data_IF_158647822391
#
_entry.id   IF_158647822391
#
_cell.length_a   1.000
_cell.length_b   1.000
_cell.length_c   1.000
_cell.angle_alpha   90.00
_cell.angle_beta   90.00
_cell.angle_gamma   90.00
#
_symmetry.space_group_name_H-M   'P 1'
#
loop_
_entity.id
_entity.type
_entity.pdbx_description
1 polymer ?
#
# COMPACT_ATOMS: atom_id res chain seq x y z
N UNK A 1 -1.64 19.99 -1.90
CA UNK A 1 -0.79 19.67 -1.62
C UNK A 1 -0.29 18.40 -3.18
N UNK A 2 -1.28 17.78 -3.33
CA UNK A 2 -1.58 16.99 -4.53
C UNK A 2 -0.76 17.16 -6.09
N UNK A 3 -1.49 18.23 -6.43
CA UNK A 3 -1.26 19.02 -7.26
C UNK A 3 0.04 19.17 -7.49
N UNK A 4 0.97 19.96 -6.32
CA UNK A 4 2.28 20.00 -6.48
C UNK A 4 3.53 18.89 -6.87
N UNK A 5 2.80 17.52 -5.80
CA UNK A 5 3.43 16.78 -5.55
C UNK A 5 2.95 16.17 -8.00
N UNK A 6 2.26 15.96 -8.47
CA UNK A 6 1.88 15.84 -9.35
C UNK A 6 2.63 16.33 -10.12
N UNK A 7 2.80 17.72 -10.37
CA UNK A 7 3.28 18.90 -11.18
C UNK A 7 4.94 18.54 -11.22
N UNK A 8 6.22 17.76 -9.99
CA UNK A 8 6.83 17.96 -9.38
C UNK A 8 8.12 17.23 -11.06
N UNK A 9 7.33 16.59 -11.85
CA UNK A 9 7.96 15.73 -12.87
C UNK A 9 8.62 14.59 -12.60
N UNK A 10 8.02 13.93 -11.07
CA UNK A 10 8.60 12.54 -10.73
C UNK A 10 7.41 11.98 -10.41
N UNK A 11 7.34 10.46 -10.42
CA UNK A 11 6.59 9.49 -10.55
C UNK A 11 6.13 9.73 -8.93
N UNK A 12 4.39 9.61 -8.26
CA UNK A 12 4.09 9.83 -7.03
C UNK A 12 3.30 8.50 -7.05
N UNK A 13 3.49 8.08 -5.62
CA UNK A 13 3.08 6.79 -4.80
C UNK A 13 1.98 7.20 -3.99
N UNK A 14 0.41 7.65 -4.33
CA UNK A 14 0.05 8.44 -3.64
C UNK A 14 -0.83 7.31 -2.62
N UNK A 15 -0.76 7.60 -1.09
CA UNK A 15 -1.52 6.60 -0.08
C UNK A 15 -3.27 7.59 0.37
N UNK A 16 -3.73 6.26 -0.08
CA UNK A 16 -5.39 6.21 0.31
C UNK A 16 -5.34 6.66 1.63
N UNK A 17 -6.00 8.01 2.17
CA UNK A 17 -6.68 7.76 3.52
C UNK A 17 -6.89 7.13 3.73
N UNK A 18 -6.87 6.67 5.62
CA UNK A 18 -7.76 5.87 6.30
C UNK A 18 -9.36 5.79 6.19
N UNK A 19 -9.64 7.22 5.57
CA UNK A 19 -10.93 7.49 6.30
C UNK A 19 -11.69 7.46 4.64
N UNK A 20 -10.84 7.47 3.55
CA UNK A 20 -11.25 6.94 2.06
C UNK A 20 -12.04 5.02 1.81
N UNK A 21 -13.12 5.33 0.98
CA UNK A 21 -13.42 4.17 0.39
C UNK A 21 -12.69 3.93 -1.03
N UNK A 22 -12.41 2.75 -1.24
CA UNK A 22 -11.51 2.46 -2.05
C UNK A 22 -11.74 3.18 -3.55
N UNK A 23 -13.31 3.70 -3.84
CA UNK A 23 -13.44 3.76 -5.24
C UNK A 23 -13.42 5.30 -5.18
N UNK A 24 -13.13 6.05 -4.12
CA UNK A 24 -12.79 7.42 -4.34
C UNK A 24 -11.45 7.65 -4.61
N UNK A 25 -10.45 6.55 -4.57
CA UNK A 25 -8.99 6.78 -4.98
C UNK A 25 -9.26 7.12 -6.66
N UNK A 26 -10.22 6.64 -7.28
CA UNK A 26 -10.30 7.34 -9.02
C UNK A 26 -10.54 8.39 -8.90
N UNK A 27 -10.86 9.11 -8.26
CA UNK A 27 -11.01 10.90 -8.11
C UNK A 27 -9.65 11.59 -8.15
N UNK A 28 -8.83 10.79 -6.91
CA UNK A 28 -7.67 11.02 -6.37
C UNK A 28 -6.62 10.95 -7.65
N UNK A 29 -6.59 9.94 -8.36
CA UNK A 29 -5.80 9.76 -9.23
C UNK A 29 -5.84 10.36 -10.36
N UNK A 30 -7.33 10.70 -10.90
CA UNK A 30 -7.77 11.28 -12.18
C UNK A 30 -7.19 13.03 -11.75
N UNK A 31 -7.53 13.75 -10.62
CA UNK A 31 -7.26 15.03 -10.12
C UNK A 31 -5.26 15.28 -10.52
N UNK A 32 -4.95 14.11 -9.84
CA UNK A 32 -3.41 14.09 -10.48
C UNK A 32 -2.90 13.83 -11.78
N UNK A 33 -3.71 13.27 -12.24
CA UNK A 33 -3.30 13.23 -13.76
C UNK A 33 -3.43 14.69 -14.39
N UNK A 34 -4.53 15.36 -13.93
CA UNK A 34 -5.08 16.17 -14.46
C UNK A 34 -3.97 17.64 -14.20
N UNK A 35 -3.60 17.67 -12.99
CA UNK A 35 -2.68 18.00 -12.49
C UNK A 35 -1.06 18.33 -13.54
N UNK A 36 -0.55 16.86 -13.94
CA UNK A 36 0.42 16.61 -14.74
C UNK A 36 -0.17 17.10 -16.11
N UNK A 37 -0.69 16.90 -16.63
CA UNK A 37 -1.69 17.33 -17.76
C UNK A 37 -1.14 19.06 -18.36
N UNK A 38 -1.90 19.50 -17.28
CA UNK A 38 -1.63 21.31 -16.93
C UNK A 38 0.12 20.89 -17.15
N UNK A 39 0.75 20.58 -16.70
CA UNK A 39 2.05 20.44 -16.43
C UNK A 39 2.89 20.08 -17.91
N UNK A 40 2.10 19.87 -18.55
CA UNK A 40 3.08 19.08 -19.63
C UNK A 40 3.74 18.00 -19.47
N UNK A 41 3.24 17.18 -18.44
CA UNK A 41 3.74 16.03 -18.06
C UNK A 41 2.47 14.68 -18.61
N UNK A 42 3.34 13.72 -18.20
CA UNK A 42 3.05 11.97 -18.35
C UNK A 42 1.79 11.60 -17.71
N UNK A 43 0.92 10.81 -17.62
CA UNK A 43 -0.70 10.86 -16.64
C UNK A 43 -0.65 9.28 -16.26
N UNK A 44 0.74 8.70 -16.82
CA UNK A 44 0.92 7.16 -16.11
C UNK A 44 1.84 7.41 -15.52
N UNK A 45 2.46 8.65 -14.61
CA UNK A 45 3.34 8.39 -13.16
C UNK A 45 2.45 8.02 -11.81
N UNK A 46 1.47 7.65 -11.62
CA UNK A 46 0.39 7.72 -10.62
C UNK A 46 0.69 6.08 -10.30
N UNK A 47 0.51 6.10 -9.05
CA UNK A 47 0.49 4.51 -7.90
C UNK A 47 -0.82 4.68 -6.85
N UNK A 48 -1.47 4.12 -7.02
CA UNK A 48 -2.41 4.36 -5.83
C UNK A 48 -2.27 3.07 -4.27
N UNK A 49 -1.58 3.48 -3.46
CA UNK A 49 -1.38 2.92 -2.46
C UNK A 49 -2.09 2.57 -1.38
N UNK A 50 -2.58 1.25 -0.73
CA UNK A 50 -2.94 0.72 0.03
C UNK A 50 -2.37 0.84 1.63
N UNK A 51 -2.95 1.34 2.50
CA UNK A 51 -2.38 1.69 3.87
C UNK A 51 -3.59 1.25 4.96
N UNK A 52 -4.34 0.35 4.91
CA UNK A 52 -5.96 0.19 5.95
C UNK A 52 -6.59 1.42 5.95
N UNK A 53 -8.04 1.28 6.10
CA UNK A 53 -8.82 1.77 6.43
C UNK A 53 -9.13 1.97 7.79
N UNK A 54 -9.96 3.01 8.28
CA UNK A 54 -10.08 2.78 10.02
C UNK A 54 -11.13 1.83 10.46
N UNK A 55 -11.19 1.10 11.52
CA UNK A 55 -11.58 -0.26 12.12
C UNK A 55 -11.90 0.18 13.37
N UNK A 56 -13.02 1.56 14.16
CA UNK A 56 -13.27 1.92 15.35
C UNK A 56 -12.30 2.42 15.42
N UNK A 57 -11.91 2.52 16.83
CA UNK A 57 -10.42 3.99 17.61
C UNK A 57 -9.73 3.04 17.37
N UNK A 58 -8.63 3.78 17.37
CA UNK A 58 -7.11 2.77 17.56
C UNK A 58 -6.87 1.64 16.41
N UNK A 59 -7.91 1.42 15.20
CA UNK A 59 -7.10 0.08 14.44
C UNK A 59 -7.56 0.69 13.29
N UNK A 60 -6.86 -0.56 12.40
CA UNK A 60 -7.18 -0.66 10.87
C UNK A 60 -6.89 -1.67 10.43
N UNK A 61 -7.99 -1.49 9.49
CA UNK A 61 -8.37 -2.72 9.09
C UNK A 61 -7.93 -3.52 7.71
N UNK A 62 -7.36 -3.85 7.16
CA UNK A 62 -6.98 -3.80 5.31
C UNK A 62 -8.08 -5.12 4.63
N UNK A 63 -9.04 -4.51 3.98
CA UNK A 63 -9.88 -4.60 3.29
C UNK A 63 -9.45 -5.17 1.62
N UNK A 64 -8.77 -6.38 1.56
CA UNK A 64 -8.43 -7.06 0.37
C UNK A 64 -9.46 -6.57 -0.72
N UNK A 65 -10.58 -6.75 -0.79
CA UNK A 65 -11.18 -5.77 -2.26
C UNK A 65 -10.72 -4.70 -2.53
N UNK A 66 -10.30 -3.58 -1.24
CA UNK A 66 -9.47 -2.50 -1.91
C UNK A 66 -8.49 -2.40 -2.99
N UNK A 67 -7.98 -3.70 -2.87
CA UNK A 67 -6.74 -3.65 -3.82
C UNK A 67 -7.12 -4.33 -5.40
N UNK A 68 -7.99 -5.16 -5.31
CA UNK A 68 -8.91 -5.48 -6.67
C UNK A 68 -9.81 -4.05 -7.07
N UNK A 69 -10.63 -3.24 -6.42
CA UNK A 69 -10.88 -2.11 -6.91
C UNK A 69 -10.36 -0.94 -7.08
N UNK A 70 -8.87 -0.67 -6.72
CA UNK A 70 -8.61 0.43 -6.69
C UNK A 70 -7.79 -0.28 -8.31
N UNK A 71 -7.64 -1.30 -9.04
CA UNK A 71 -7.96 -1.38 -10.45
C UNK A 71 -8.17 -0.41 -11.23
N UNK A 72 -9.38 0.00 -10.37
CA UNK A 72 -10.29 1.08 -11.73
C UNK A 72 -9.32 1.96 -12.00
N UNK A 73 -8.85 2.57 -10.97
CA UNK A 73 -8.00 3.80 -11.43
C UNK A 73 -7.28 3.74 -12.25
N UNK A 74 -6.85 2.71 -13.19
CA UNK A 74 -5.82 2.38 -14.30
C UNK A 74 -4.38 2.89 -13.70
N UNK A 75 -4.07 2.66 -12.55
CA UNK A 75 -2.75 3.33 -11.80
C UNK A 75 -2.19 1.77 -11.02
N UNK A 76 -1.31 1.85 -11.30
CA UNK A 76 -0.25 0.43 -10.20
C UNK A 76 -0.87 0.19 -8.72
N UNK A 77 -1.21 -0.80 -8.20
CA UNK A 77 -1.67 -0.67 -6.85
C UNK A 77 -0.60 -1.20 -6.08
N UNK A 78 -0.08 -0.57 -4.71
CA UNK A 78 0.89 -0.60 -4.18
C UNK A 78 -0.27 -1.22 -2.85
N UNK A 79 0.30 -2.35 -2.10
CA UNK A 79 0.10 -2.52 -0.49
C UNK A 79 1.37 -1.98 0.24
N UNK A 80 1.01 -1.00 0.90
CA UNK A 80 1.89 -0.99 2.30
C UNK A 80 1.47 -1.45 3.89
N UNK A 81 2.51 -2.88 3.28
CA UNK A 81 2.57 -3.24 4.67
C UNK A 81 2.58 -3.27 6.26
N UNK A 82 3.52 -2.13 6.18
CA UNK A 82 3.88 -1.85 7.93
C UNK A 82 3.03 -0.89 8.17
N UNK A 83 2.52 0.15 7.55
CA UNK A 83 1.28 0.74 8.39
C UNK A 83 0.17 0.46 8.39
N UNK A 84 -0.54 -0.39 7.28
CA UNK A 84 -1.41 -0.89 7.67
C UNK A 84 -1.69 -2.27 8.85
N UNK A 85 -1.11 -2.42 9.62
CA UNK A 85 -0.67 -3.55 10.70
C UNK A 85 -0.50 -2.36 12.00
N UNK A 86 -0.49 -0.56 11.98
CA UNK A 86 -0.22 0.62 12.84
C UNK A 86 -1.34 -0.03 13.63
N UNK A 87 -1.59 0.64 15.14
CA UNK A 87 -2.24 0.99 15.78
C UNK A 87 -2.38 2.52 16.29
N UNK A 88 -2.89 3.08 15.18
CA UNK A 88 -2.82 4.87 15.37
C UNK A 88 -3.24 5.25 16.66
N UNK A 89 -2.34 6.01 17.35
CA UNK A 89 -2.40 6.56 19.00
C UNK A 89 -2.14 5.42 19.87
N UNK A 90 -2.26 4.38 19.20
CA UNK A 90 -2.13 2.82 20.35
C UNK A 90 -1.58 3.24 21.70
N UNK A 91 -0.22 3.55 21.78
CA UNK A 91 0.60 4.37 22.77
C UNK A 91 0.24 5.70 23.47
N UNK A 92 -0.34 6.07 22.89
CA UNK A 92 -1.11 7.93 23.77
C UNK A 92 -0.21 8.69 23.00
N UNK A 93 1.21 9.11 23.10
CA UNK A 93 2.07 9.79 22.55
C UNK A 93 2.97 9.17 21.29
N UNK A 94 2.65 7.88 21.05
CA UNK A 94 2.98 7.94 19.81
C UNK A 94 2.13 6.59 19.14
N UNK A 95 2.09 5.75 18.01
CA UNK A 95 1.60 5.03 17.41
C UNK A 95 1.93 3.41 17.46
N UNK A 96 1.41 2.90 17.67
CA UNK A 96 1.70 0.97 18.12
C UNK A 96 2.07 0.57 17.27
N UNK A 97 2.16 -1.10 17.28
CA UNK A 97 2.33 -1.79 15.98
C UNK A 97 2.82 -2.91 16.37
N UNK A 98 2.19 -3.96 15.17
CA UNK A 98 1.64 -5.29 15.34
C UNK A 98 2.60 -6.18 13.97
N UNK A 99 4.17 -6.04 14.47
CA UNK A 99 5.24 -6.37 13.22
C UNK A 99 4.62 -7.92 12.99
N UNK A 100 4.07 -8.78 13.33
CA UNK A 100 3.58 -10.15 13.91
C UNK A 100 2.68 -10.42 12.36
N UNK A 101 2.25 -9.27 12.04
CA UNK A 101 1.00 -9.24 11.09
C UNK A 101 1.53 -8.80 9.44
N UNK A 102 3.00 -7.98 9.30
CA UNK A 102 2.93 -7.55 8.48
C UNK A 102 3.70 -8.84 7.52
N UNK A 103 4.39 -9.86 7.51
CA UNK A 103 4.05 -10.83 6.85
C UNK A 103 2.82 -12.02 6.05
N UNK A 104 1.94 -11.63 7.53
CA UNK A 104 0.23 -12.14 6.78
C UNK A 104 0.08 -11.47 5.56
N UNK A 105 -0.03 -9.99 6.13
CA UNK A 105 -0.89 -9.28 5.40
C UNK A 105 -0.05 -8.71 3.54
N UNK A 106 1.03 -8.91 3.97
CA UNK A 106 1.78 -8.57 2.85
C UNK A 106 1.83 -10.31 1.67
N UNK A 107 1.68 -11.40 2.06
CA UNK A 107 1.12 -12.61 1.38
C UNK A 107 0.02 -12.69 1.51
N UNK A 108 -1.45 -11.93 1.55
CA UNK A 108 -2.50 -11.64 1.58
C UNK A 108 -2.60 -10.88 0.29
N UNK A 109 -1.96 -9.74 0.70
CA UNK A 109 -1.96 -8.69 -0.44
C UNK A 109 -1.12 -9.24 -1.97
N UNK A 110 -0.11 -9.65 -2.03
CA UNK A 110 0.42 -10.09 -3.17
C UNK A 110 -0.47 -11.52 -3.64
N UNK A 111 -0.64 -12.09 -2.78
CA UNK A 111 -1.63 -13.54 -3.34
C UNK A 111 -2.93 -12.90 -3.64
N UNK A 112 -3.84 -11.65 -3.72
CA UNK A 112 -4.54 -10.61 -4.15
C UNK A 112 -4.50 -10.32 -5.28
N UNK A 113 -3.04 -10.11 -5.57
CA UNK A 113 -2.44 -9.48 -6.74
C UNK A 113 -2.45 -7.57 -6.74
N UNK A 114 -1.32 -7.18 -6.60
CA UNK A 114 -0.85 -6.14 -6.56
C UNK A 114 0.56 -5.69 -7.44
N UNK A 115 0.93 -4.92 -7.72
CA UNK A 115 1.84 -4.43 -8.38
C UNK A 115 3.09 -3.71 -7.85
N UNK A 116 3.20 -3.88 -6.54
CA UNK A 116 3.98 -3.91 -5.03
C UNK A 116 3.68 -3.84 -4.15
N UNK A 117 5.05 -3.85 -2.95
CA UNK A 117 4.92 -4.09 -1.71
C UNK A 117 5.59 -3.01 -1.33
N UNK A 118 5.13 -1.85 -0.32
CA UNK A 118 6.22 -1.42 0.76
C UNK A 118 6.04 -1.85 2.07
N UNK A 119 7.49 -1.88 2.50
CA UNK A 119 7.54 -2.42 3.67
C UNK A 119 8.69 -1.95 4.49
N UNK A 120 8.60 -1.19 5.61
CA UNK A 120 9.93 -0.96 6.24
C UNK A 120 10.47 -1.86 7.17
N UNK A 121 11.80 -1.67 7.05
CA UNK A 121 12.90 -2.84 8.03
C UNK A 121 13.95 -1.84 9.02
N UNK A 122 14.38 -2.83 9.48
CA UNK A 122 15.26 -2.22 10.71
C UNK A 122 16.78 -3.50 10.67
N UNK A 123 18.11 -2.94 10.72
CA UNK A 123 18.92 -4.21 11.48
C UNK A 123 18.49 -4.52 12.90
N UNK A 124 18.20 -3.37 13.36
CA UNK A 124 17.35 -3.96 15.29
C UNK A 124 16.34 -2.52 15.62
N UNK A 125 15.11 -3.95 14.97
CA UNK A 125 14.02 -3.00 14.85
C UNK A 125 13.78 -2.68 16.24
N UNK A 126 14.06 -2.63 17.74
CA UNK A 126 14.52 -2.36 19.21
C UNK A 126 14.76 -0.70 19.00
N UNK A 127 15.59 -0.51 18.20
CA UNK A 127 16.48 0.72 18.38
C UNK A 127 16.02 1.71 17.28
N UNK A 128 14.85 1.35 16.47
CA UNK A 128 14.64 2.01 15.40
C UNK A 128 13.77 3.49 16.25
N UNK A 129 14.29 5.07 15.21
CA UNK A 129 14.09 5.88 15.56
C UNK A 129 12.50 6.21 15.07
N UNK A 130 11.92 5.33 14.71
CA UNK A 130 10.41 5.80 14.09
C UNK A 130 10.15 4.37 13.98
N UNK A 131 8.36 3.83 14.37
CA UNK A 131 8.20 2.71 13.44
C UNK A 131 8.46 1.55 13.76
N UNK A 132 9.64 1.53 14.88
CA UNK A 132 10.25 0.31 15.38
C UNK A 132 9.25 -0.67 15.76
N UNK A 133 8.11 -0.46 16.35
CA UNK A 133 7.20 -1.97 16.24
C UNK A 133 6.77 -2.65 15.06
N UNK A 134 6.60 -1.85 13.98
CA UNK A 134 6.28 -2.29 13.05
C UNK A 134 7.07 -2.87 11.76
N UNK A 135 8.32 -2.27 11.91
CA UNK A 135 9.24 -2.69 11.20
C UNK A 135 9.78 -3.98 11.29
N UNK A 136 10.09 -4.98 10.00
CA UNK A 136 10.54 -6.07 9.81
C UNK A 136 12.00 -6.08 10.50
N UNK A 137 12.54 -7.10 10.73
CA UNK A 137 14.02 -6.89 11.09
C UNK A 137 14.52 -7.46 9.72
N UNK A 138 15.35 -6.61 9.43
CA UNK A 138 16.26 -6.88 8.30
C UNK A 138 16.81 -8.17 7.66
N UNK A 139 17.26 -8.74 8.76
CA UNK A 139 17.77 -10.54 8.17
C UNK A 139 16.88 -11.50 8.19
N UNK A 140 15.57 -10.70 8.18
CA UNK A 140 14.49 -11.93 7.78
C UNK A 140 13.72 -11.40 6.47
N UNK A 141 14.24 -10.21 5.58
CA UNK A 141 13.76 -9.63 4.76
C UNK A 141 13.81 -10.76 3.68
N UNK A 142 15.08 -11.29 3.18
CA UNK A 142 15.15 -12.54 2.36
C UNK A 142 14.25 -13.56 1.89
N UNK A 143 13.88 -14.19 3.00
CA UNK A 143 13.23 -14.93 3.61
C UNK A 143 11.63 -15.01 2.87
N UNK A 144 11.19 -13.45 3.39
CA UNK A 144 9.88 -13.25 3.73
C UNK A 144 10.06 -12.64 2.11
N UNK A 145 10.44 -11.95 0.88
CA UNK A 145 10.61 -11.94 -0.16
C UNK A 145 10.60 -12.74 -1.05
N UNK A 146 11.21 -14.22 -0.96
CA UNK A 146 11.02 -15.20 -1.61
C UNK A 146 10.12 -16.07 -1.62
N UNK A 147 9.06 -15.92 -0.42
CA UNK A 147 7.77 -16.35 -0.34
C UNK A 147 6.57 -15.55 -1.28
N UNK A 148 6.90 -14.01 -0.70
CA UNK A 148 6.19 -13.13 -2.07
C UNK A 148 6.27 -13.54 -3.23
N UNK A 149 7.67 -13.57 -3.58
CA UNK A 149 7.73 -13.78 -5.04
C UNK A 149 7.25 -15.27 -5.71
N UNK A 150 7.17 -16.21 -5.11
CA UNK A 150 7.04 -17.20 -5.53
C UNK A 150 4.92 -17.20 -5.48
N UNK A 151 4.23 -16.56 -4.44
CA UNK A 151 2.88 -16.02 -4.45
C UNK A 151 2.42 -15.18 -5.53
N UNK A 152 3.55 -14.26 -5.90
CA UNK A 152 3.20 -13.26 -7.18
C UNK A 152 3.17 -13.71 -8.63
N UNK A 153 4.09 -14.24 -8.81
CA UNK A 153 4.67 -15.44 -10.12
C UNK A 153 3.25 -16.54 -10.19
N UNK A 154 2.62 -16.98 -9.12
CA UNK A 154 1.60 -18.18 -9.16
C UNK A 154 0.21 -17.21 -9.69
N UNK A 155 0.03 -16.26 -8.74
CA UNK A 155 -1.41 -15.52 -9.12
C UNK A 155 -1.15 -15.33 -10.34
N UNK A 156 -0.14 -14.02 -10.34
CA UNK A 156 0.04 -13.70 -12.17
C UNK A 156 -0.12 -14.56 -12.98
N UNK A 157 0.50 -15.55 -12.79
CA UNK A 157 0.57 -16.78 -14.53
C UNK A 157 -0.40 -16.92 -15.20
N UNK A 158 -1.79 -16.89 -14.55
CA UNK A 158 -3.63 -17.58 -15.71
C UNK A 158 -4.04 -15.77 -15.77
N UNK A 159 -3.41 -14.95 -15.12
CA UNK A 159 -4.61 -13.62 -14.78
C UNK A 159 -5.16 -14.15 -13.42
N UNK A 160 -6.60 -13.05 -13.41
CA UNK A 160 -7.25 -12.39 -12.24
C UNK A 160 -8.63 -13.43 -12.48
N UNK A 161 -9.03 -14.09 -12.08
CA UNK A 161 -10.29 -15.29 -12.40
C UNK A 161 -11.62 -13.55 -12.10
N UNK A 162 -11.50 -12.55 -11.34
CA UNK A 162 -12.52 -11.75 -11.12
C UNK A 162 -12.35 -11.27 -12.51
N UNK A 163 -11.76 -11.07 -12.95
CA UNK A 163 -11.93 -10.31 -14.35
C UNK A 163 -12.88 -11.17 -15.14
N UNK A 164 -13.36 -12.17 -14.98
CA UNK A 164 -13.89 -13.16 -16.08
C UNK A 164 -15.75 -12.96 -15.31
N UNK A 165 -16.06 -12.41 -14.15
CA UNK A 165 -17.01 -12.13 -13.46
C UNK A 165 -17.80 -11.18 -14.15
N UNK A 166 -19.13 -11.57 -14.40
CA UNK A 166 -20.04 -10.83 -15.74
C UNK A 166 -20.41 -10.07 -15.12
#
# INVERSE_FOLDING_TARGET
FIRACAQSGKPVNIKKGQFLAPHDMKNVIDKARHAARDAGLPEDNFMACERGASFGYNNLVSDMRSLAIMRETGAPVVFDATHSVQLPGGQGTSSGGQREFVPVLARAAVATGVAGVFMETHPDPACAKSDGPNAVPLRRMKDLLSVLKELDALTKRSGFLENQFD
#
